data_IF_433144225806
#
_entry.id   IF_433144225806
#
_cell.length_a   1.000
_cell.length_b   1.000
_cell.length_c   1.000
_cell.angle_alpha   90.00
_cell.angle_beta   90.00
_cell.angle_gamma   90.00
#
_symmetry.space_group_name_H-M   'P 1'
#
loop_
_entity.id
_entity.type
_entity.pdbx_description
1 polymer ?
#
# COMPACT_ATOMS: atom_id res chain seq x y z
N UNK A 1 14.12 7.28 45.17
CA UNK A 1 14.08 5.26 45.54
C UNK A 1 14.22 4.71 43.99
N UNK A 2 15.24 4.06 43.70
CA UNK A 2 15.34 3.70 42.46
C UNK A 2 14.97 1.94 43.31
N UNK A 3 14.22 1.06 42.26
CA UNK A 3 13.78 -0.21 42.47
C UNK A 3 14.33 -0.30 41.24
N UNK A 4 15.35 -1.06 40.53
CA UNK A 4 15.99 -1.66 39.79
C UNK A 4 15.13 -3.31 40.30
N UNK A 5 14.49 -3.74 38.98
CA UNK A 5 13.90 -4.80 38.91
C UNK A 5 13.92 -5.23 37.50
N UNK A 6 15.58 -5.89 37.42
CA UNK A 6 15.51 -6.54 35.74
C UNK A 6 14.95 -7.61 35.65
N UNK A 7 14.19 -7.57 35.25
CA UNK A 7 13.74 -8.53 34.60
C UNK A 7 14.76 -8.82 33.41
N UNK A 8 15.06 -9.87 33.18
CA UNK A 8 16.42 -10.31 32.29
C UNK A 8 15.90 -10.28 30.59
N UNK A 9 15.26 -9.49 30.16
CA UNK A 9 14.50 -8.99 28.82
C UNK A 9 14.95 -7.02 28.37
N UNK A 10 15.11 -7.35 27.29
CA UNK A 10 15.76 -5.43 26.89
C UNK A 10 14.02 -5.24 26.53
N UNK A 11 13.54 -4.40 27.93
CA UNK A 11 12.13 -3.73 27.22
C UNK A 11 12.21 -2.31 26.42
N UNK A 12 11.38 -1.61 25.91
CA UNK A 12 11.23 -0.88 25.25
C UNK A 12 10.92 0.53 25.71
N UNK A 13 11.82 1.42 26.22
CA UNK A 13 11.23 2.59 27.07
C UNK A 13 9.54 3.25 26.44
N UNK A 14 9.06 3.52 26.88
CA UNK A 14 7.79 4.16 27.09
C UNK A 14 7.69 5.34 25.74
N UNK A 15 8.44 6.16 26.05
CA UNK A 15 9.22 7.02 24.95
C UNK A 15 9.21 6.76 23.54
N UNK A 16 9.70 5.50 23.55
CA UNK A 16 10.28 5.14 22.23
C UNK A 16 8.90 4.54 21.84
N UNK A 17 8.04 4.04 22.05
CA UNK A 17 6.55 3.83 21.97
C UNK A 17 5.66 5.07 21.44
N UNK A 18 5.68 5.89 21.95
CA UNK A 18 5.02 7.48 21.74
C UNK A 18 5.55 7.93 20.82
N UNK A 19 7.13 7.52 20.54
CA UNK A 19 7.60 8.76 19.17
C UNK A 19 6.84 7.47 18.09
N UNK A 20 7.50 5.89 18.02
CA UNK A 20 6.95 5.56 17.57
C UNK A 20 5.22 5.44 17.03
N UNK A 21 4.30 6.13 17.46
CA UNK A 21 3.08 6.49 17.50
C UNK A 21 3.16 7.77 16.34
N UNK A 22 3.99 8.87 17.04
CA UNK A 22 3.63 9.94 16.44
C UNK A 22 4.25 9.78 14.91
N UNK A 23 5.36 9.00 14.87
CA UNK A 23 5.78 8.48 13.52
C UNK A 23 5.04 7.69 12.24
N UNK A 24 3.72 6.97 12.94
CA UNK A 24 2.86 6.73 12.40
C UNK A 24 1.83 7.58 11.77
N UNK A 25 1.73 8.44 13.11
CA UNK A 25 0.96 9.81 12.94
C UNK A 25 1.42 10.86 11.32
N UNK A 26 2.61 10.96 11.50
CA UNK A 26 3.11 11.70 10.56
C UNK A 26 3.27 10.94 8.92
N UNK A 27 3.31 9.62 8.86
CA UNK A 27 3.72 8.99 7.64
C UNK A 27 2.44 8.95 6.76
N UNK A 28 1.26 8.36 7.97
CA UNK A 28 -0.39 8.69 7.50
C UNK A 28 -1.28 9.98 6.93
N UNK A 29 -0.29 10.69 7.94
CA UNK A 29 -1.34 12.32 7.31
C UNK A 29 -0.36 12.97 6.70
N UNK A 30 0.85 12.68 6.83
CA UNK A 30 1.30 14.26 5.95
C UNK A 30 2.33 13.14 4.60
N UNK A 31 2.78 11.83 4.64
CA UNK A 31 3.24 11.47 3.65
C UNK A 31 2.23 10.43 3.07
N UNK A 32 0.47 10.40 3.43
CA UNK A 32 0.05 9.37 2.86
C UNK A 32 -0.01 8.11 2.82
N UNK A 33 1.25 7.66 3.21
CA UNK A 33 1.82 6.15 3.70
C UNK A 33 1.19 5.15 4.34
N UNK A 34 1.25 4.09 4.03
CA UNK A 34 0.11 2.75 5.33
C UNK A 34 1.46 2.32 6.34
N UNK A 35 2.61 2.56 5.84
CA UNK A 35 3.52 2.13 6.20
C UNK A 35 4.35 3.35 6.84
N UNK A 36 5.38 2.70 8.14
CA UNK A 36 6.34 3.92 9.14
C UNK A 36 7.57 3.81 8.16
N UNK A 37 7.69 4.65 7.03
CA UNK A 37 9.11 5.07 6.53
C UNK A 37 10.25 5.33 7.57
N UNK A 38 11.84 5.38 6.90
CA UNK A 38 13.01 6.21 7.93
C UNK A 38 12.73 7.68 7.84
N UNK A 39 11.81 8.33 6.88
CA UNK A 39 11.42 9.48 6.77
C UNK A 39 10.59 10.14 7.37
N UNK A 40 9.48 9.32 7.92
CA UNK A 40 8.20 9.47 8.90
C UNK A 40 8.89 9.62 10.43
N UNK A 41 10.04 8.54 10.65
CA UNK A 41 10.71 8.63 12.34
C UNK A 41 11.15 9.66 12.34
N UNK A 42 12.16 10.11 11.08
CA UNK A 42 13.37 11.41 11.22
C UNK A 42 12.37 12.24 11.54
N UNK A 43 11.14 12.64 10.68
CA UNK A 43 9.91 13.52 11.11
C UNK A 43 9.45 13.96 12.05
N UNK A 44 9.36 13.40 12.50
CA UNK A 44 8.41 12.63 13.96
C UNK A 44 9.66 12.92 14.94
N UNK A 45 10.92 12.91 14.75
CA UNK A 45 11.67 13.20 15.56
C UNK A 45 12.38 14.62 15.85
N UNK A 46 12.62 15.09 14.59
CA UNK A 46 12.49 16.30 14.46
C UNK A 46 11.42 17.63 14.84
N UNK A 47 10.46 17.20 15.06
CA UNK A 47 8.97 17.68 15.59
C UNK A 47 8.81 17.89 16.70
N UNK A 48 9.92 17.06 17.45
CA UNK A 48 9.57 16.92 19.41
C UNK A 48 11.36 16.27 19.15
N UNK A 49 12.05 16.95 19.58
CA UNK A 49 13.99 16.58 19.38
C UNK A 49 13.67 16.72 21.10
N UNK A 50 13.27 17.58 21.56
CA UNK A 50 13.61 17.65 23.43
C UNK A 50 13.24 16.12 23.88
N UNK A 51 11.55 15.99 23.28
CA UNK A 51 10.95 14.45 23.98
C UNK A 51 11.43 13.39 23.73
N UNK A 52 12.51 13.18 22.71
CA UNK A 52 12.78 11.81 21.99
C UNK A 52 14.39 11.96 22.04
N UNK A 53 15.26 12.90 21.83
CA UNK A 53 16.43 12.23 21.51
C UNK A 53 17.16 13.34 22.91
N UNK A 54 16.60 13.98 23.79
CA UNK A 54 17.11 14.59 24.87
C UNK A 54 18.16 15.88 24.42
N UNK A 55 18.81 16.58 25.27
CA UNK A 55 19.81 17.48 24.80
C UNK A 55 21.27 17.17 24.07
N UNK A 56 21.16 15.93 24.07
CA UNK A 56 22.63 15.79 23.71
C UNK A 56 22.95 15.74 22.08
N UNK A 57 21.64 15.27 21.44
CA UNK A 57 21.75 15.11 19.96
C UNK A 57 20.64 16.52 19.34
N UNK A 58 20.25 17.03 20.43
CA UNK A 58 18.88 18.49 19.75
C UNK A 58 20.25 19.39 19.00
N UNK A 59 21.40 19.56 18.96
CA UNK A 59 22.52 20.50 18.31
C UNK A 59 22.90 19.66 17.13
N UNK A 60 22.42 18.75 16.77
CA UNK A 60 22.65 18.19 15.74
C UNK A 60 21.29 17.55 14.63
N UNK A 61 20.46 17.67 15.39
CA UNK A 61 19.03 17.58 14.73
C UNK A 61 18.99 19.19 14.51
N UNK A 62 18.96 20.24 15.30
CA UNK A 62 18.62 21.67 14.88
C UNK A 62 19.15 22.14 13.76
N UNK A 63 20.29 21.30 12.72
CA UNK A 63 20.88 21.79 11.75
C UNK A 63 20.04 20.64 10.48
N UNK A 64 18.96 20.00 10.68
CA UNK A 64 18.39 19.55 9.53
C UNK A 64 17.08 19.96 9.48
N UNK A 65 16.72 20.60 8.45
CA UNK A 65 15.54 21.23 7.91
C UNK A 65 14.09 19.84 7.94
N UNK A 66 13.29 20.05 8.62
CA UNK A 66 12.38 19.15 8.53
C UNK A 66 11.67 19.15 7.22
N UNK A 67 10.81 20.52 7.23
CA UNK A 67 10.30 20.79 5.77
C UNK A 67 10.98 20.01 4.67
N UNK A 68 12.26 20.47 4.41
CA UNK A 68 13.41 19.89 3.33
C UNK A 68 13.11 18.12 3.44
N UNK A 69 12.86 17.69 4.87
CA UNK A 69 13.12 16.32 4.53
C UNK A 69 11.70 15.45 4.37
N UNK A 70 11.05 16.56 4.53
CA UNK A 70 9.28 16.12 4.10
C UNK A 70 9.25 16.20 2.37
N UNK A 71 9.56 16.98 2.07
CA UNK A 71 9.47 17.55 0.56
C UNK A 71 10.24 16.62 -0.24
N UNK A 72 11.35 15.96 0.17
CA UNK A 72 12.50 14.77 -0.09
C UNK A 72 11.66 13.50 -0.23
N UNK A 73 10.97 13.37 0.85
CA UNK A 73 10.12 12.46 0.91
C UNK A 73 9.15 11.95 0.28
N UNK A 74 8.35 13.48 -0.21
CA UNK A 74 7.17 12.89 -0.99
C UNK A 74 7.80 12.11 -2.19
N UNK A 75 9.00 13.41 -2.77
CA UNK A 75 9.64 13.26 -4.01
C UNK A 75 10.15 11.83 -4.08
N UNK A 76 10.86 10.89 -2.83
CA UNK A 76 11.21 9.52 -3.00
C UNK A 76 10.21 8.72 -3.19
N UNK A 77 8.83 8.60 -3.54
CA UNK A 77 7.66 7.94 -3.54
C UNK A 77 8.15 7.17 -4.29
N UNK A 78 8.50 5.93 -4.09
CA UNK A 78 9.16 4.99 -5.07
C UNK A 78 7.78 4.35 -5.69
N UNK A 79 7.93 4.79 -6.94
CA UNK A 79 6.95 4.14 -8.27
C UNK A 79 6.98 2.74 -8.42
N UNK A 80 6.15 2.03 -7.71
CA UNK A 80 6.24 0.30 -7.57
C UNK A 80 5.70 0.31 -8.94
N UNK A 81 6.21 0.56 -10.16
CA UNK A 81 6.49 -0.56 -11.12
C UNK A 81 6.81 0.43 -12.63
N UNK A 82 7.81 0.04 -13.09
CA UNK A 82 8.50 0.33 -14.40
C UNK A 82 7.69 0.08 -15.57
N UNK A 83 7.77 1.24 -15.90
CA UNK A 83 7.77 1.55 -17.73
C UNK A 83 6.40 0.80 -18.50
N UNK A 84 5.69 1.84 -18.69
CA UNK A 84 4.82 1.60 -19.53
C UNK A 84 4.52 2.94 -20.09
N UNK A 85 4.93 3.15 -21.90
CA UNK A 85 4.20 3.78 -22.77
C UNK A 85 3.01 3.93 -22.46
N UNK A 86 2.31 4.61 -22.66
CA UNK A 86 0.86 4.60 -22.74
C UNK A 86 0.40 6.18 -23.77
N UNK A 87 -0.12 5.83 -24.61
CA UNK A 87 -0.84 6.43 -25.89
C UNK A 87 -1.96 7.14 -26.05
N UNK A 88 -2.48 8.12 -25.89
CA UNK A 88 -3.38 8.67 -26.70
C UNK A 88 -5.39 8.40 -25.35
N UNK A 89 -4.97 7.04 -26.38
CA UNK A 89 -6.63 6.21 -25.25
C UNK A 89 -6.91 6.03 -23.85
N UNK A 90 -5.82 6.85 -22.97
CA UNK A 90 -5.79 6.72 -21.33
C UNK A 90 -6.99 6.90 -21.17
N UNK A 91 -8.08 7.78 -21.62
CA UNK A 91 -9.07 8.67 -21.19
C UNK A 91 -10.63 8.81 -20.70
N UNK A 92 -10.68 7.09 -21.20
CA UNK A 92 -12.18 6.44 -21.32
C UNK A 92 -12.39 5.42 -20.57
N UNK A 93 -11.53 4.31 -21.12
CA UNK A 93 -11.88 3.31 -20.62
C UNK A 93 -11.01 3.38 -18.70
N UNK A 94 -9.91 3.64 -18.41
CA UNK A 94 -9.81 4.11 -17.19
C UNK A 94 -10.53 4.54 -16.51
N UNK A 95 -11.42 5.48 -17.04
CA UNK A 95 -12.58 6.19 -16.03
C UNK A 95 -13.69 5.55 -15.53
N UNK A 96 -14.28 4.40 -17.01
CA UNK A 96 -15.10 3.80 -16.01
C UNK A 96 -15.55 2.46 -16.53
N UNK A 97 -14.33 1.81 -16.79
CA UNK A 97 -14.06 0.33 -16.53
C UNK A 97 -12.34 -0.08 -15.57
N UNK A 98 -12.56 -1.03 -14.74
CA UNK A 98 -11.72 -2.00 -14.57
C UNK A 98 -10.79 -2.92 -15.12
N UNK A 99 -9.41 -3.06 -14.91
CA UNK A 99 -8.56 -3.56 -15.83
C UNK A 99 -8.21 -4.85 -15.09
N UNK A 100 -9.50 -5.87 -14.69
CA UNK A 100 -9.26 -7.54 -13.92
C UNK A 100 -7.94 -7.73 -13.92
N UNK A 101 -7.01 -7.89 -15.47
CA UNK A 101 -5.96 -8.51 -16.01
C UNK A 101 -4.85 -7.78 -14.86
N UNK A 102 -4.59 -6.72 -14.34
CA UNK A 102 -3.81 -5.74 -13.71
C UNK A 102 -4.32 -6.00 -12.03
N UNK A 103 -5.18 -5.86 -11.80
CA UNK A 103 -5.98 -6.70 -10.24
C UNK A 103 -5.18 -7.80 -10.46
N UNK A 104 -5.23 -9.02 -10.82
CA UNK A 104 -5.17 -10.21 -10.82
C UNK A 104 -3.43 -10.36 -10.76
N UNK A 105 -2.74 -9.69 -11.50
CA UNK A 105 -0.93 -9.44 -11.31
C UNK A 105 -0.81 -8.76 -10.12
N UNK A 106 -1.50 -7.55 -9.50
CA UNK A 106 -1.38 -7.44 -8.01
C UNK A 106 -1.72 -8.44 -7.03
N UNK A 107 -2.05 -9.08 -7.26
CA UNK A 107 -3.00 -10.14 -5.92
C UNK A 107 -3.84 -9.44 -5.48
N UNK A 108 -4.84 -8.78 -6.12
CA UNK A 108 -5.89 -8.33 -5.19
C UNK A 108 -7.15 -8.74 -5.41
N UNK A 109 -7.44 -9.89 -6.35
CA UNK A 109 -8.56 -10.77 -6.62
C UNK A 109 -8.22 -12.24 -5.85
N UNK A 110 -9.47 -12.52 -5.60
CA UNK A 110 -9.23 -13.63 -5.11
C UNK A 110 -9.70 -14.92 -5.84
N UNK A 111 -9.04 -15.90 -5.32
CA UNK A 111 -8.54 -17.17 -6.01
C UNK A 111 -10.09 -17.88 -6.16
N UNK A 112 -10.91 -17.92 -7.90
CA UNK A 112 -12.05 -18.47 -8.06
C UNK A 112 -12.06 -20.08 -7.34
N UNK A 113 -12.76 -20.52 -6.48
CA UNK A 113 -13.17 -22.06 -5.92
C UNK A 113 -14.50 -22.83 -6.54
N UNK A 114 -14.34 -23.66 -7.41
CA UNK A 114 -15.41 -24.87 -7.87
C UNK A 114 -16.08 -24.33 -9.38
N UNK A 115 -15.22 -22.92 -9.96
CA UNK A 115 -15.88 -22.99 -11.39
C UNK A 115 -15.16 -23.26 -12.36
N UNK A 116 -14.37 -23.86 -12.28
CA UNK A 116 -13.26 -24.50 -13.42
C UNK A 116 -13.92 -24.82 -14.94
N UNK A 117 -15.34 -25.27 -14.52
CA UNK A 117 -16.09 -25.97 -15.94
C UNK A 117 -16.30 -24.83 -16.26
N UNK A 118 -17.34 -23.43 -15.80
CA UNK A 118 -17.72 -22.36 -16.19
C UNK A 118 -16.61 -21.37 -17.33
N UNK A 119 -15.32 -21.59 -16.39
CA UNK A 119 -14.13 -20.61 -16.90
C UNK A 119 -13.87 -21.40 -18.11
N UNK A 120 -13.84 -22.92 -18.12
CA UNK A 120 -13.30 -23.89 -18.67
C UNK A 120 -14.25 -23.44 -20.45
N UNK A 121 -15.65 -23.35 -20.44
CA UNK A 121 -16.25 -22.59 -21.30
C UNK A 121 -16.45 -21.69 -22.03
N UNK A 122 -15.98 -20.65 -20.96
CA UNK A 122 -15.72 -18.87 -21.06
C UNK A 122 -14.46 -19.28 -22.19
N UNK A 123 -13.35 -19.47 -21.56
CA UNK A 123 -12.38 -19.80 -23.25
C UNK A 123 -12.81 -20.79 -23.83
N UNK A 124 -13.60 -21.37 -23.82
CA UNK A 124 -13.86 -22.12 -25.40
C UNK A 124 -14.06 -21.27 -26.18
N UNK A 125 -15.50 -20.42 -25.47
CA UNK A 125 -15.89 -19.86 -26.47
C UNK A 125 -15.22 -18.38 -27.16
N UNK A 126 -14.25 -17.44 -26.04
CA UNK A 126 -13.27 -16.50 -26.51
C UNK A 126 -12.20 -17.08 -27.46
N UNK A 127 -12.16 -18.11 -27.47
CA UNK A 127 -10.83 -18.79 -28.75
C UNK A 127 -11.86 -18.96 -29.98
N UNK A 128 -12.94 -18.69 -30.40
CA UNK A 128 -13.74 -18.98 -31.50
C UNK A 128 -13.69 -17.53 -32.60
N UNK A 129 -13.00 -17.88 -33.56
CA UNK A 129 -13.45 -17.27 -34.45
C UNK A 129 -14.36 -16.09 -35.00
N UNK A 130 -15.39 -16.80 -34.26
CA UNK A 130 -16.65 -15.78 -34.91
C UNK A 130 -17.76 -16.48 -33.38
N UNK A 131 -18.41 -15.27 -33.03
CA UNK A 131 -18.98 -14.86 -32.19
C UNK A 131 -18.71 -15.89 -30.55
N UNK A 132 -17.59 -14.82 -30.79
CA UNK A 132 -16.36 -14.93 -29.33
C UNK A 132 -17.04 -14.44 -28.19
N UNK A 133 -18.38 -13.47 -28.12
CA UNK A 133 -18.70 -12.74 -27.05
C UNK A 133 -19.58 -13.51 -25.87
N UNK A 134 -18.52 -14.18 -25.03
CA UNK A 134 -19.50 -14.87 -24.01
C UNK A 134 -20.51 -13.84 -23.02
N UNK A 135 -21.41 -14.69 -22.97
CA UNK A 135 -22.76 -14.11 -21.91
C UNK A 135 -23.02 -15.39 -20.62
N UNK A 136 -22.64 -14.31 -19.77
CA UNK A 136 -23.39 -15.34 -18.18
C UNK A 136 -24.64 -15.56 -17.65
N UNK A 137 -25.66 -16.33 -17.81
CA UNK A 137 -26.50 -16.26 -17.19
C UNK A 137 -26.79 -17.33 -16.11
N UNK A 138 -27.60 -16.64 -14.97
CA UNK A 138 -28.16 -17.49 -14.50
C UNK A 138 -29.03 -16.61 -12.75
N UNK A 139 -29.24 -16.94 -11.85
CA UNK A 139 -30.23 -16.19 -10.93
C UNK A 139 -29.00 -15.12 -10.10
N UNK A 140 -30.12 -14.40 -9.87
CA UNK A 140 -28.76 -13.29 -8.49
C UNK A 140 -28.11 -13.95 -7.51
N UNK A 141 -26.69 -13.55 -7.11
CA UNK A 141 -26.29 -14.56 -6.45
C UNK A 141 -25.33 -15.41 -6.44
N UNK A 142 -25.65 -16.10 -8.06
CA UNK A 142 -24.77 -17.64 -7.90
C UNK A 142 -23.31 -16.71 -8.64
N UNK A 143 -22.57 -15.92 -7.58
CA UNK A 143 -21.15 -15.81 -8.44
C UNK A 143 -21.43 -15.57 -10.00
N UNK A 144 -21.53 -14.47 -10.53
CA UNK A 144 -21.48 -14.74 -11.92
C UNK A 144 -20.06 -13.65 -12.28
N UNK A 145 -19.83 -13.07 -11.32
CA UNK A 145 -19.05 -11.99 -11.17
C UNK A 145 -17.35 -13.01 -10.89
N UNK A 146 -17.67 -13.73 -10.34
CA UNK A 146 -16.40 -14.75 -9.80
C UNK A 146 -15.61 -15.78 -11.28
N UNK A 147 -16.56 -16.29 -12.07
CA UNK A 147 -16.57 -16.49 -13.40
C UNK A 147 -15.74 -15.94 -14.52
N UNK A 148 -16.08 -14.57 -13.91
CA UNK A 148 -14.91 -13.29 -14.74
C UNK A 148 -14.14 -13.22 -14.34
N UNK A 149 -13.55 -13.16 -12.67
CA UNK A 149 -12.10 -12.72 -12.20
C UNK A 149 -12.09 -13.75 -12.10
N UNK A 150 -11.82 -15.48 -12.51
CA UNK A 150 -11.21 -16.17 -13.01
C UNK A 150 -10.55 -16.53 -14.03
N UNK A 151 -11.12 -15.53 -14.81
CA UNK A 151 -10.34 -15.75 -16.35
C UNK A 151 -8.92 -15.26 -16.07
#
# INVERSE_FOLDING_TARGET
KCEDSASRNPVFAPELVQWLQDALLVATLELGQSQVDQAALILALLRNPIRYAGSRYYVLLGRLDGERLRDFALSEKPDSSSTANFSRDESLLNRFTHNLTQQARDGKLDPVLCRDDAIRQMIDILARRRKNNPIVVGEAGVGKTAVVEGL
#
